data_IF_795606649248
#
_entry.id   IF_795606649248
#
_cell.length_a   1.000
_cell.length_b   1.000
_cell.length_c   1.000
_cell.angle_alpha   90.00
_cell.angle_beta   90.00
_cell.angle_gamma   90.00
#
_symmetry.space_group_name_H-M   'P 1'
#
loop_
_entity.id
_entity.type
_entity.pdbx_description
1 polymer ?
#
# COMPACT_ATOMS: atom_id res chain seq x y z
N UNK A 1 26.67 11.41 54.18
CA UNK A 1 27.90 11.28 53.65
C UNK A 1 28.34 11.21 52.53
N UNK A 2 29.16 11.71 52.10
CA UNK A 2 29.71 12.06 50.59
C UNK A 2 29.00 11.36 49.26
N UNK A 3 28.59 12.49 48.09
CA UNK A 3 29.47 13.21 47.21
C UNK A 3 30.60 12.35 46.87
N UNK A 4 30.61 12.02 45.16
CA UNK A 4 31.15 12.87 43.95
C UNK A 4 31.02 11.86 42.65
N UNK A 5 30.83 12.64 41.70
CA UNK A 5 31.00 13.73 40.93
C UNK A 5 30.34 13.69 39.76
N UNK A 6 30.05 14.81 38.74
CA UNK A 6 29.14 14.85 36.98
C UNK A 6 30.10 16.04 37.21
N UNK A 7 30.97 16.53 36.17
CA UNK A 7 30.27 16.08 34.58
C UNK A 7 30.75 16.48 33.12
N UNK A 8 29.90 16.09 32.31
CA UNK A 8 30.48 16.76 30.75
C UNK A 8 31.66 16.73 29.82
N UNK A 9 31.40 15.95 28.89
CA UNK A 9 32.27 16.73 27.64
C UNK A 9 31.39 16.65 25.96
N UNK A 10 31.20 18.08 25.96
CA UNK A 10 30.86 18.17 24.36
C UNK A 10 31.60 18.20 23.35
N UNK A 11 31.29 17.46 22.15
CA UNK A 11 32.05 17.51 20.71
C UNK A 11 31.05 18.35 19.82
N UNK A 12 31.31 19.28 19.67
CA UNK A 12 30.82 19.71 18.37
C UNK A 12 31.89 19.74 17.43
N UNK A 13 31.54 19.56 16.35
CA UNK A 13 32.39 19.56 14.87
C UNK A 13 31.32 19.70 14.01
N UNK A 14 31.35 21.48 13.40
CA UNK A 14 31.16 22.44 12.37
C UNK A 14 32.49 21.60 11.59
N UNK A 15 32.52 20.98 10.18
CA UNK A 15 33.33 21.18 8.74
C UNK A 15 32.73 22.08 7.50
N UNK A 16 33.18 23.30 7.61
CA UNK A 16 32.66 23.90 6.23
C UNK A 16 33.60 24.58 5.74
N UNK A 17 33.78 25.01 4.14
CA UNK A 17 34.57 24.94 3.33
C UNK A 17 35.08 23.81 2.68
N UNK A 18 34.84 23.91 1.47
CA UNK A 18 34.54 24.93 0.19
C UNK A 18 33.97 24.17 -1.36
N UNK A 19 33.31 24.81 -2.01
CA UNK A 19 33.35 24.54 -3.29
C UNK A 19 34.78 24.77 -3.80
N UNK A 20 34.92 24.20 -5.35
CA UNK A 20 36.15 25.17 -6.11
C UNK A 20 35.43 24.82 -7.84
N UNK A 21 35.01 25.34 -7.84
CA UNK A 21 34.92 25.77 -9.44
C UNK A 21 33.70 27.39 -9.81
N UNK A 22 34.95 28.23 -10.28
CA UNK A 22 33.89 29.25 -10.21
C UNK A 22 33.62 29.66 -11.25
N UNK A 23 32.51 28.97 -12.30
CA UNK A 23 31.53 29.63 -13.58
C UNK A 23 30.65 29.80 -13.85
N UNK A 24 30.35 31.72 -13.63
CA UNK A 24 29.02 31.85 -14.23
C UNK A 24 28.30 31.71 -15.55
N UNK A 25 26.99 31.35 -15.69
CA UNK A 25 26.43 31.08 -16.99
C UNK A 25 25.08 32.42 -17.11
N UNK A 26 24.99 32.91 -17.77
CA UNK A 26 23.38 34.12 -17.47
C UNK A 26 22.71 33.40 -18.65
N UNK A 27 21.32 33.46 -17.97
CA UNK A 27 20.18 32.80 -18.92
C UNK A 27 19.68 34.09 -19.19
N UNK A 28 19.23 34.29 -20.68
CA UNK A 28 18.29 35.48 -20.86
C UNK A 28 17.15 34.49 -21.39
N UNK A 29 16.04 35.88 -20.82
CA UNK A 29 14.68 34.98 -21.35
C UNK A 29 14.53 35.49 -22.71
N UNK A 30 13.47 33.94 -23.12
CA UNK A 30 12.86 33.97 -24.39
C UNK A 30 11.39 34.14 -24.30
N UNK A 31 10.85 34.93 -25.09
CA UNK A 31 9.51 35.32 -25.53
C UNK A 31 8.73 34.51 -26.86
N UNK A 32 8.10 34.22 -26.62
CA UNK A 32 6.81 33.67 -27.71
C UNK A 32 5.88 34.36 -28.28
N UNK A 33 5.43 35.08 -29.03
CA UNK A 33 4.52 35.21 -29.38
C UNK A 33 3.13 34.82 -30.25
N UNK A 34 1.85 35.00 -29.44
CA UNK A 34 0.62 34.41 -30.65
C UNK A 34 0.66 35.72 -32.01
N UNK A 35 0.12 34.96 -32.93
CA UNK A 35 -1.06 35.85 -33.50
C UNK A 35 -2.17 35.06 -34.14
N UNK A 36 -3.09 35.53 -34.19
CA UNK A 36 -4.53 35.30 -34.78
C UNK A 36 -4.94 35.15 -36.44
N UNK A 37 -5.37 34.71 -36.54
CA UNK A 37 -6.84 34.79 -38.00
C UNK A 37 -6.49 35.48 -39.36
N UNK A 38 -6.49 34.06 -40.32
CA UNK A 38 -7.21 34.73 -41.78
C UNK A 38 -8.29 34.12 -42.16
N UNK A 39 -9.23 34.12 -42.76
CA UNK A 39 -10.68 34.78 -43.44
C UNK A 39 -10.44 34.21 -44.37
N UNK A 40 -11.97 34.45 -44.60
CA UNK A 40 -12.98 34.54 -45.60
C UNK A 40 -12.73 33.61 -47.25
N UNK A 41 -13.88 33.65 -48.04
CA UNK A 41 -15.66 34.44 -48.00
C UNK A 41 -16.46 34.25 -48.52
N UNK A 42 -17.94 34.60 -48.05
CA UNK A 42 -19.14 35.48 -48.93
C UNK A 42 -19.83 33.94 -49.91
N UNK A 43 -20.72 33.54 -50.16
CA UNK A 43 -21.98 34.01 -50.54
C UNK A 43 -22.28 34.31 -51.70
N UNK A 44 -23.36 33.99 -52.45
CA UNK A 44 -24.78 34.46 -52.10
C UNK A 44 -25.81 33.64 -53.05
N UNK A 45 -27.42 33.98 -52.75
CA UNK A 45 -28.21 33.92 -53.50
C UNK A 45 -29.55 33.00 -53.97
N UNK A 46 -30.77 33.01 -54.38
CA UNK A 46 -32.01 32.33 -53.94
C UNK A 46 -32.90 31.72 -55.38
N UNK A 47 -33.23 30.58 -55.24
CA UNK A 47 -34.41 30.64 -56.00
C UNK A 47 -35.58 29.22 -55.36
N UNK A 48 -36.83 29.42 -55.40
CA UNK A 48 -37.79 28.42 -55.32
C UNK A 48 -39.26 28.68 -55.99
N UNK A 49 -39.85 28.40 -56.87
CA UNK A 49 -40.73 26.94 -56.17
C UNK A 49 -40.54 25.64 -56.84
N UNK A 50 -41.50 25.08 -55.98
CA UNK A 50 -42.68 24.21 -56.37
C UNK A 50 -42.25 22.39 -56.32
N UNK A 51 -42.61 21.59 -55.26
CA UNK A 51 -43.36 20.52 -55.21
C UNK A 51 -43.81 20.11 -53.51
N UNK A 52 -45.31 19.68 -53.32
CA UNK A 52 -45.56 19.25 -52.26
C UNK A 52 -45.09 17.82 -51.47
N UNK A 53 -45.51 17.66 -50.13
CA UNK A 53 -44.16 17.22 -49.31
C UNK A 53 -43.96 15.48 -49.52
N UNK A 54 -42.98 14.81 -49.09
CA UNK A 54 -43.23 13.19 -48.74
C UNK A 54 -42.78 13.59 -46.99
N UNK A 55 -43.41 12.94 -46.29
CA UNK A 55 -43.12 13.49 -44.46
C UNK A 55 -42.57 12.35 -44.29
N UNK A 56 -40.96 12.49 -43.66
CA UNK A 56 -40.29 11.22 -42.98
C UNK A 56 -40.05 12.06 -42.27
N UNK A 57 -39.96 11.41 -41.05
CA UNK A 57 -39.47 11.50 -39.54
C UNK A 57 -37.80 11.19 -38.90
N UNK A 58 -36.94 12.40 -39.34
CA UNK A 58 -35.71 12.45 -39.51
C UNK A 58 -35.39 12.46 -38.32
N UNK A 59 -36.14 12.34 -36.81
CA UNK A 59 -35.78 12.50 -35.56
C UNK A 59 -35.36 11.29 -34.73
N UNK A 60 -35.61 10.08 -35.18
CA UNK A 60 -35.48 8.83 -34.78
C UNK A 60 -33.87 8.48 -35.17
N UNK A 61 -33.51 8.65 -36.59
CA UNK A 61 -32.53 8.09 -36.33
C UNK A 61 -30.87 8.55 -36.17
N UNK A 62 -31.22 10.00 -36.05
CA UNK A 62 -30.33 10.75 -35.43
C UNK A 62 -29.88 10.55 -33.79
N UNK A 63 -31.49 10.87 -32.90
CA UNK A 63 -31.09 9.96 -32.27
C UNK A 63 -30.73 8.47 -31.48
N UNK A 64 -31.03 7.59 -32.70
CA UNK A 64 -30.11 6.23 -32.36
C UNK A 64 -28.67 6.42 -32.36
N UNK A 65 -28.40 7.07 -33.44
CA UNK A 65 -26.32 7.22 -33.73
C UNK A 65 -26.24 8.14 -32.81
N UNK A 66 -27.03 9.26 -31.92
CA UNK A 66 -26.63 9.73 -30.92
C UNK A 66 -26.41 8.88 -29.40
N UNK A 67 -27.43 8.06 -29.45
CA UNK A 67 -27.21 6.15 -28.34
C UNK A 67 -26.24 5.69 -28.33
N UNK A 68 -26.22 4.58 -29.62
CA UNK A 68 -25.34 4.34 -30.26
C UNK A 68 -23.95 4.66 -30.08
N UNK A 69 -23.39 6.18 -30.53
CA UNK A 69 -22.63 7.15 -29.71
C UNK A 69 -22.04 7.24 -28.15
N UNK A 70 -23.10 7.16 -27.77
CA UNK A 70 -22.98 7.20 -26.05
C UNK A 70 -22.85 6.19 -25.61
N UNK A 71 -23.58 5.14 -25.85
CA UNK A 71 -23.29 3.91 -25.58
C UNK A 71 -21.60 2.83 -26.10
N UNK A 72 -20.86 3.19 -27.45
CA UNK A 72 -19.64 3.37 -27.53
C UNK A 72 -18.48 4.25 -27.09
N UNK A 73 -19.03 5.47 -26.44
CA UNK A 73 -18.48 6.13 -25.92
C UNK A 73 -18.31 6.06 -24.06
N UNK A 74 -19.49 5.35 -23.77
CA UNK A 74 -19.61 4.75 -22.13
C UNK A 74 -18.65 3.24 -22.39
N UNK A 75 -18.58 2.92 -23.35
CA UNK A 75 -17.91 1.44 -23.17
C UNK A 75 -16.74 1.30 -23.67
N UNK A 76 -16.52 2.62 -24.42
CA UNK A 76 -14.77 2.87 -24.19
C UNK A 76 -14.43 3.77 -23.11
N UNK A 77 -15.06 4.56 -22.41
CA UNK A 77 -14.95 4.90 -21.13
C UNK A 77 -14.82 3.61 -19.94
N UNK A 78 -15.39 2.95 -20.34
CA UNK A 78 -15.71 1.56 -19.33
C UNK A 78 -14.23 1.05 -19.63
N UNK A 79 -13.66 0.54 -20.79
CA UNK A 79 -12.73 0.18 -21.53
C UNK A 79 -11.13 0.62 -20.93
N UNK A 80 -11.46 2.09 -20.67
CA UNK A 80 -10.22 3.29 -20.04
C UNK A 80 -10.19 3.36 -18.92
N UNK A 81 -11.22 3.01 -17.99
CA UNK A 81 -11.14 2.89 -16.26
C UNK A 81 -10.86 1.38 -16.06
N UNK A 82 -9.48 1.79 -15.42
CA UNK A 82 -8.74 0.85 -14.79
C UNK A 82 -9.59 -0.13 -13.79
N UNK A 83 -9.84 -1.31 -13.63
CA UNK A 83 -10.62 -2.57 -13.43
C UNK A 83 -10.10 -2.99 -12.45
N UNK A 84 -9.88 -1.94 -11.19
CA UNK A 84 -9.18 -2.32 -9.80
C UNK A 84 -9.59 -3.78 -8.93
N UNK A 85 -11.11 -3.96 -9.21
CA UNK A 85 -11.32 -5.36 -8.66
C UNK A 85 -10.93 -6.62 -9.34
N UNK A 86 -11.01 -6.40 -10.57
CA UNK A 86 -10.19 -7.51 -11.22
C UNK A 86 -8.85 -7.55 -11.51
N UNK A 87 -8.46 -6.24 -11.65
CA UNK A 87 -7.15 -6.15 -11.44
C UNK A 87 -6.48 -7.17 -9.83
N UNK A 88 -7.36 -6.82 -8.62
CA UNK A 88 -7.02 -6.89 -7.51
C UNK A 88 -7.36 -8.54 -7.62
N UNK A 89 -8.13 -9.39 -7.98
CA UNK A 89 -8.82 -10.68 -8.20
C UNK A 89 -7.74 -11.75 -8.85
N UNK A 90 -7.13 -11.23 -9.77
CA UNK A 90 -6.38 -11.50 -10.82
C UNK A 90 -4.89 -11.65 -9.91
N UNK A 91 -4.35 -10.72 -9.53
CA UNK A 91 -2.87 -10.69 -8.66
C UNK A 91 -3.01 -11.90 -7.27
N UNK A 92 -4.34 -11.63 -6.89
CA UNK A 92 -4.47 -12.12 -5.24
C UNK A 92 -4.19 -13.53 -6.02
N UNK A 93 -5.18 -13.97 -7.08
CA UNK A 93 -4.91 -15.46 -7.55
C UNK A 93 -3.07 -16.22 -8.13
N UNK A 94 -2.33 -15.58 -8.77
CA UNK A 94 -1.15 -15.27 -8.57
C UNK A 94 -0.67 -15.72 -7.46
N UNK A 95 -0.76 -14.98 -6.37
CA UNK A 95 -0.07 -14.49 -5.42
C UNK A 95 -0.67 -16.06 -4.33
N UNK A 96 -1.87 -16.12 -4.16
CA UNK A 96 -2.34 -17.44 -4.03
C UNK A 96 -1.84 -19.07 -4.35
N UNK A 97 -1.66 -18.47 -5.72
CA UNK A 97 -1.07 -20.29 -6.63
C UNK A 97 0.67 -20.34 -6.05
N UNK A 98 1.19 -18.64 -6.16
CA UNK A 98 3.31 -19.07 -5.57
C UNK A 98 3.04 -19.36 -4.23
N UNK A 99 2.14 -18.72 -3.35
CA UNK A 99 2.54 -19.22 -2.64
C UNK A 99 1.70 -20.75 -1.78
N UNK A 100 1.34 -21.19 -2.48
CA UNK A 100 0.82 -23.17 -2.21
C UNK A 100 1.82 -23.81 -3.07
N UNK A 101 2.84 -22.86 -3.90
CA UNK A 101 3.94 -23.55 -4.54
C UNK A 101 5.19 -23.91 -3.38
N UNK A 102 5.21 -22.26 -2.87
CA UNK A 102 6.24 -22.26 -1.96
C UNK A 102 6.48 -22.92 -0.98
N UNK A 103 5.46 -23.56 -0.65
CA UNK A 103 5.43 -24.41 1.17
C UNK A 103 4.50 -25.75 1.08
N UNK A 104 5.35 -26.72 0.57
CA UNK A 104 4.86 -28.12 -0.06
C UNK A 104 5.14 -28.49 1.36
N UNK A 105 3.94 -29.60 1.57
CA UNK A 105 3.38 -30.37 2.67
C UNK A 105 5.04 -31.42 2.87
N UNK A 106 5.80 -31.69 3.77
CA UNK A 106 7.22 -32.55 4.26
C UNK A 106 7.22 -32.74 5.88
N UNK A 107 7.90 -33.51 6.00
CA UNK A 107 8.44 -33.95 7.10
C UNK A 107 9.29 -32.65 7.88
N UNK A 108 9.23 -31.85 9.18
CA UNK A 108 7.45 -32.70 9.81
C UNK A 108 6.48 -31.85 9.45
N UNK A 109 5.53 -33.00 9.19
CA UNK A 109 4.32 -32.81 8.70
C UNK A 109 3.35 -31.41 9.76
N UNK A 110 3.24 -31.54 10.55
CA UNK A 110 2.52 -30.69 11.50
C UNK A 110 2.99 -29.11 11.68
N UNK A 111 3.90 -29.04 10.99
CA UNK A 111 4.80 -27.41 11.18
C UNK A 111 4.41 -26.90 9.68
N UNK A 112 4.24 -27.78 8.94
CA UNK A 112 4.17 -27.69 7.15
C UNK A 112 2.60 -27.29 6.91
N UNK A 113 1.62 -28.05 8.01
CA UNK A 113 0.10 -28.43 7.66
C UNK A 113 -0.25 -26.83 8.69
N UNK A 114 0.61 -26.30 9.62
CA UNK A 114 0.52 -24.93 10.91
C UNK A 114 0.91 -23.85 9.39
N UNK A 115 1.62 -24.03 9.25
CA UNK A 115 2.46 -22.91 8.54
C UNK A 115 1.45 -22.91 6.93
N UNK A 116 1.05 -23.69 6.71
CA UNK A 116 -0.35 -23.25 5.19
C UNK A 116 -1.46 -23.01 5.66
N UNK A 117 -1.66 -24.24 6.69
CA UNK A 117 -3.49 -23.20 7.56
C UNK A 117 -3.16 -21.83 7.34
N UNK A 118 -2.30 -21.36 7.86
CA UNK A 118 -2.54 -19.91 8.05
C UNK A 118 -2.40 -18.87 6.48
N UNK A 119 -1.20 -19.41 6.00
CA UNK A 119 -1.20 -18.81 4.82
C UNK A 119 -2.36 -18.82 4.09
N UNK A 120 -2.31 -19.63 4.17
CA UNK A 120 -3.63 -20.29 2.65
C UNK A 120 -5.05 -19.95 3.06
N UNK A 121 -5.10 -19.51 4.12
CA UNK A 121 -6.63 -19.16 4.97
C UNK A 121 -7.80 -18.23 3.71
N UNK A 122 -6.91 -17.71 2.91
CA UNK A 122 -7.46 -16.37 2.11
C UNK A 122 -6.63 -14.79 2.67
N UNK A 123 -6.88 -13.88 2.37
CA UNK A 123 -6.94 -12.52 2.71
C UNK A 123 -7.02 -11.91 1.41
N UNK A 124 -6.81 -10.36 2.08
CA UNK A 124 -6.83 -9.32 1.28
C UNK A 124 -5.44 -9.19 0.12
N UNK A 125 -4.65 -10.10 0.09
CA UNK A 125 -3.12 -9.70 0.08
C UNK A 125 -3.07 -8.81 -0.67
N UNK A 126 -2.75 -7.18 0.24
CA UNK A 126 -2.85 -6.06 0.03
C UNK A 126 -0.82 -5.90 -0.36
N UNK A 127 -0.52 -6.49 0.65
CA UNK A 127 1.26 -6.74 0.70
C UNK A 127 1.68 -7.25 -0.65
N UNK A 128 1.68 -8.47 -0.76
CA UNK A 128 1.76 -8.87 -2.12
C UNK A 128 1.62 -7.53 -3.17
N UNK A 129 0.29 -7.34 -3.57
CA UNK A 129 0.21 -6.46 -4.86
C UNK A 129 0.67 -5.07 -4.86
N UNK A 130 1.11 -4.88 -3.33
CA UNK A 130 2.05 -3.25 -3.70
C UNK A 130 3.25 -3.58 -4.03
N UNK A 131 4.05 -4.68 -3.38
CA UNK A 131 5.01 -5.67 -3.98
C UNK A 131 4.90 -5.70 -5.09
N UNK A 132 4.04 -5.84 -6.30
CA UNK A 132 4.01 -6.32 -7.56
C UNK A 132 3.69 -4.94 -8.09
N UNK A 133 2.85 -4.31 -7.97
CA UNK A 133 2.82 -3.04 -8.30
C UNK A 133 3.81 -1.97 -8.55
N UNK A 134 4.95 -1.99 -7.54
CA UNK A 134 5.75 -1.35 -7.88
C UNK A 134 6.83 -1.71 -8.42
N UNK A 135 6.96 -2.83 -8.64
CA UNK A 135 8.24 -3.74 -9.57
C UNK A 135 7.78 -3.35 -10.94
N UNK A 136 6.23 -3.68 -11.09
CA UNK A 136 6.18 -3.09 -12.47
C UNK A 136 6.06 -1.56 -12.86
N UNK A 137 5.91 -0.67 -11.69
CA UNK A 137 6.14 0.55 -11.86
C UNK A 137 7.30 0.93 -12.64
N UNK A 138 8.09 0.69 -12.13
CA UNK A 138 9.62 0.99 -12.55
C UNK A 138 10.21 -0.06 -13.87
N UNK A 139 9.51 -0.55 -14.31
CA UNK A 139 9.41 -1.44 -15.44
C UNK A 139 10.15 -2.94 -14.91
N UNK A 140 9.91 -3.24 -13.87
CA UNK A 140 9.80 -4.74 -13.75
C UNK A 140 8.94 -5.83 -13.89
N UNK A 141 9.44 -6.73 -13.89
CA UNK A 141 7.86 -7.88 -13.74
C UNK A 141 7.62 -8.94 -12.76
N UNK A 142 6.38 -9.01 -12.90
CA UNK A 142 5.59 -9.55 -11.43
C UNK A 142 6.70 -11.05 -11.51
N UNK A 143 6.72 -11.84 -12.08
CA UNK A 143 7.37 -12.84 -12.08
C UNK A 143 8.90 -13.01 -11.15
N UNK A 144 10.02 -11.14 -11.01
CA UNK A 144 10.81 -10.93 -10.81
C UNK A 144 10.44 -10.49 -9.04
N UNK A 145 9.17 -9.85 -8.64
CA UNK A 145 8.71 -9.18 -7.49
C UNK A 145 8.19 -10.95 -6.63
N UNK A 146 7.81 -11.33 -7.44
CA UNK A 146 6.72 -12.70 -6.93
C UNK A 146 7.20 -13.43 -5.47
N UNK A 147 8.59 -13.98 -5.53
CA UNK A 147 9.39 -14.34 -4.41
C UNK A 147 9.25 -13.62 -2.87
N UNK A 148 9.66 -12.26 -3.35
CA UNK A 148 9.26 -11.15 -2.21
C UNK A 148 7.96 -10.69 -2.00
N UNK A 149 6.96 -10.90 -2.97
CA UNK A 149 5.47 -10.66 -2.73
C UNK A 149 5.07 -11.61 -1.50
N UNK A 150 5.52 -12.91 -1.79
CA UNK A 150 5.37 -14.13 -0.64
C UNK A 150 5.74 -13.86 0.50
N UNK A 151 7.22 -13.37 0.18
CA UNK A 151 8.12 -13.33 1.43
C UNK A 151 7.01 -12.26 2.47
N UNK A 152 6.55 -11.28 2.33
CA UNK A 152 5.74 -9.81 2.90
C UNK A 152 4.84 -10.51 3.16
N UNK A 153 4.09 -11.68 2.67
CA UNK A 153 2.86 -12.45 3.29
C UNK A 153 3.02 -13.05 3.87
N UNK A 154 3.96 -14.08 3.88
CA UNK A 154 4.30 -14.97 4.74
C UNK A 154 4.95 -14.45 6.40
N UNK A 155 5.60 -12.97 6.24
CA UNK A 155 6.17 -12.54 7.23
C UNK A 155 4.59 -11.68 7.51
N UNK A 156 3.57 -11.14 6.89
CA UNK A 156 2.27 -10.56 7.58
C UNK A 156 1.19 -11.68 8.05
N UNK A 157 1.49 -13.13 7.56
CA UNK A 157 0.77 -14.62 8.28
C UNK A 157 1.70 -14.98 9.25
N UNK A 158 3.02 -14.86 9.60
CA UNK A 158 3.61 -15.11 11.06
C UNK A 158 3.17 -14.07 12.10
N UNK A 159 3.17 -12.62 11.68
CA UNK A 159 3.01 -11.98 12.49
C UNK A 159 1.46 -11.94 13.08
N UNK A 160 0.38 -12.45 12.28
CA UNK A 160 -0.67 -12.92 13.00
C UNK A 160 -0.77 -13.83 13.65
N UNK A 161 -0.13 -14.98 13.37
CA UNK A 161 -0.45 -15.92 14.13
C UNK A 161 0.90 -15.88 15.90
N UNK A 162 1.57 -14.64 15.90
CA UNK A 162 2.07 -14.51 17.07
C UNK A 162 1.09 -13.25 17.31
N UNK A 163 0.77 -12.65 17.37
CA UNK A 163 -0.19 -11.78 17.77
C UNK A 163 -1.44 -12.54 17.93
N UNK A 164 -2.48 -13.71 17.88
CA UNK A 164 -3.41 -14.50 18.22
C UNK A 164 -2.57 -14.97 19.46
N UNK A 165 -1.52 -15.33 19.75
CA UNK A 165 -1.00 -16.02 21.15
C UNK A 165 -1.80 -15.81 22.30
N UNK A 166 -2.42 -16.51 23.54
CA UNK A 166 -2.78 -16.38 24.60
C UNK A 166 -1.87 -15.75 25.82
N UNK A 167 -0.92 -14.82 25.07
CA UNK A 167 -0.07 -13.82 25.70
C UNK A 167 -0.02 -12.86 24.88
N UNK A 168 -0.46 -12.97 24.17
CA UNK A 168 -0.68 -11.66 23.33
C UNK A 168 -2.10 -10.99 23.03
N UNK A 169 -2.86 -11.24 22.09
CA UNK A 169 -4.28 -10.55 21.93
C UNK A 169 -5.10 -12.03 22.31
N UNK A 170 -4.28 -12.78 22.20
CA UNK A 170 -5.48 -14.59 22.57
C UNK A 170 -7.12 -14.50 22.08
N UNK A 171 -6.56 -14.10 20.73
CA UNK A 171 -7.96 -14.25 19.85
C UNK A 171 -8.66 -15.55 19.35
N UNK A 172 -9.46 -15.63 19.30
CA UNK A 172 -10.10 -17.51 18.80
C UNK A 172 -10.41 -17.81 17.60
N UNK A 173 -10.34 -16.87 17.10
CA UNK A 173 -10.95 -16.70 15.25
C UNK A 173 -9.83 -15.75 14.73
N UNK A 174 -9.21 -16.28 13.58
CA UNK A 174 -8.77 -15.44 12.36
C UNK A 174 -9.33 -15.78 11.18
N UNK A 175 -9.64 -14.57 10.02
CA UNK A 175 -10.12 -14.97 8.54
C UNK A 175 -11.32 -16.12 8.80
N UNK A 176 -12.35 -16.00 9.49
CA UNK A 176 -13.48 -16.59 9.62
C UNK A 176 -13.13 -18.12 10.17
N UNK A 177 -11.98 -18.24 10.72
CA UNK A 177 -11.39 -20.01 11.15
C UNK A 177 -10.81 -20.10 12.71
N UNK A 178 -10.59 -20.82 13.19
CA UNK A 178 -10.28 -21.13 14.82
C UNK A 178 -8.54 -20.70 14.06
N UNK A 179 -7.77 -19.87 14.77
CA UNK A 179 -6.46 -19.23 15.52
C UNK A 179 -5.85 -20.14 15.51
N UNK A 180 -4.34 -20.05 14.75
CA UNK A 180 -3.41 -21.24 14.81
C UNK A 180 -3.53 -22.45 15.76
N UNK A 181 -3.34 -21.49 17.38
CA UNK A 181 -2.92 -22.43 18.78
C UNK A 181 -4.20 -23.08 18.64
N UNK A 182 -5.30 -22.34 18.60
CA UNK A 182 -6.66 -23.81 19.06
C UNK A 182 -6.67 -24.33 17.89
N UNK A 183 -5.96 -24.56 17.16
CA UNK A 183 -5.93 -25.90 16.01
C UNK A 183 -4.96 -26.76 16.01
N UNK A 184 -3.80 -26.09 16.28
CA UNK A 184 -2.69 -26.92 16.55
C UNK A 184 -1.64 -27.28 17.35
N UNK A 185 -2.20 -26.22 18.60
CA UNK A 185 -1.63 -26.20 19.95
C UNK A 185 -0.70 -24.65 19.98
N UNK A 186 -0.38 -23.95 21.03
CA UNK A 186 0.54 -23.02 21.07
C UNK A 186 2.43 -22.68 20.56
N UNK A 187 2.57 -24.47 20.89
CA UNK A 187 4.20 -24.63 20.59
C UNK A 187 4.34 -24.68 19.14
N UNK A 188 3.62 -25.02 18.37
CA UNK A 188 3.04 -25.70 17.21
C UNK A 188 2.50 -24.39 16.34
N UNK A 189 2.37 -23.40 16.83
CA UNK A 189 1.89 -21.97 16.58
C UNK A 189 3.12 -20.98 16.72
N UNK A 190 3.64 -20.84 17.55
CA UNK A 190 5.15 -20.21 17.54
C UNK A 190 6.20 -20.95 16.70
N UNK A 191 6.31 -22.19 16.88
CA UNK A 191 7.29 -22.28 15.64
C UNK A 191 7.13 -22.43 14.05
N UNK A 192 5.82 -22.71 13.86
CA UNK A 192 5.21 -22.41 12.62
C UNK A 192 5.10 -21.06 12.26
N UNK A 193 5.48 -19.76 13.29
CA UNK A 193 5.34 -18.33 12.79
C UNK A 193 6.55 -17.91 12.66
N UNK A 194 7.81 -19.13 13.58
CA UNK A 194 8.87 -18.81 13.07
C UNK A 194 9.84 -19.12 11.93
N UNK A 195 9.12 -20.38 11.44
CA UNK A 195 9.43 -21.00 10.49
C UNK A 195 9.12 -20.05 8.71
N UNK A 196 7.96 -19.72 8.86
CA UNK A 196 7.09 -18.94 8.04
C UNK A 196 8.61 -17.63 7.92
N UNK A 197 8.94 -16.98 9.13
CA UNK A 197 9.73 -16.16 9.23
C UNK A 197 11.01 -15.93 8.70
N UNK A 198 11.69 -17.70 8.92
CA UNK A 198 12.64 -17.86 8.48
C UNK A 198 12.59 -18.09 6.89
N UNK A 199 12.15 -18.97 6.78
CA UNK A 199 11.62 -19.18 4.86
C UNK A 199 10.93 -17.94 4.01
N UNK A 200 10.73 -17.26 4.67
CA UNK A 200 10.36 -15.67 3.67
C UNK A 200 11.71 -15.35 3.39
N UNK A 201 12.99 -15.05 4.31
CA UNK A 201 14.31 -14.89 3.68
C UNK A 201 14.48 -15.89 2.74
N UNK A 202 14.64 -17.17 3.49
CA UNK A 202 15.54 -18.33 2.39
C UNK A 202 15.04 -17.97 0.89
N UNK A 203 13.08 -18.23 0.73
CA UNK A 203 12.60 -17.88 -0.41
C UNK A 203 13.06 -16.99 -1.27
N UNK A 204 13.25 -15.35 -0.40
CA UNK A 204 13.86 -14.61 -1.33
C UNK A 204 15.25 -14.67 -1.78
N UNK A 205 16.31 -15.26 -0.94
CA UNK A 205 17.22 -15.10 -1.60
C UNK A 205 17.67 -16.19 -2.53
N UNK A 206 16.59 -17.85 -2.55
CA UNK A 206 16.88 -19.06 -3.77
C UNK A 206 15.91 -18.57 -4.55
N UNK A 207 14.62 -18.26 -4.82
CA UNK A 207 13.52 -18.36 -5.51
C UNK A 207 13.56 -16.72 -6.29
N UNK A 208 13.65 -15.80 -6.31
CA UNK A 208 14.57 -14.52 -6.84
C UNK A 208 15.32 -14.97 -8.09
N UNK A 209 15.09 -14.80 -9.48
CA UNK A 209 15.65 -14.82 -10.45
C UNK A 209 16.12 -13.31 -11.42
N UNK A 210 16.77 -13.47 -12.41
CA UNK A 210 16.79 -11.93 -13.25
C UNK A 210 17.24 -11.23 -12.40
N UNK A 211 17.68 -11.23 -11.10
CA UNK A 211 18.55 -9.64 -10.73
C UNK A 211 19.56 -10.32 -10.05
N UNK A 212 20.30 -9.68 -9.91
CA UNK A 212 22.45 -9.31 -9.31
C UNK A 212 21.73 -9.75 -7.86
N UNK A 213 23.08 -10.66 -7.48
CA UNK A 213 23.08 -10.78 -5.89
C UNK A 213 23.01 -9.33 -4.78
N UNK A 214 23.51 -8.46 -5.16
CA UNK A 214 23.50 -6.98 -4.82
C UNK A 214 22.21 -6.75 -4.40
N UNK A 215 21.82 -6.34 -5.80
CA UNK A 215 19.73 -6.43 -5.07
C UNK A 215 19.25 -7.38 -4.43
N UNK A 216 19.31 -8.53 -4.50
CA UNK A 216 18.83 -9.07 -3.96
C UNK A 216 19.22 -9.28 -2.24
N UNK A 217 20.07 -8.81 -1.72
CA UNK A 217 20.97 -8.66 -0.92
C UNK A 217 20.43 -7.49 -0.07
N UNK A 218 20.20 -6.13 -0.43
CA UNK A 218 19.50 -5.38 -0.47
C UNK A 218 18.15 -5.42 -0.38
N UNK A 219 17.30 -6.07 -0.32
CA UNK A 219 16.14 -6.26 -0.45
C UNK A 219 15.97 -7.23 0.78
N UNK A 220 16.94 -8.32 0.98
CA UNK A 220 17.02 -8.57 2.50
C UNK A 220 17.12 -7.83 3.56
N UNK A 221 18.03 -7.19 3.44
CA UNK A 221 18.17 -5.98 4.39
C UNK A 221 17.14 -4.95 4.85
N UNK A 222 16.15 -4.83 3.73
CA UNK A 222 15.33 -3.91 3.99
C UNK A 222 14.54 -4.90 4.71
N UNK A 223 14.01 -6.12 4.09
CA UNK A 223 12.81 -6.87 5.13
C UNK A 223 13.23 -7.39 6.07
N UNK A 224 14.58 -7.16 6.99
CA UNK A 224 15.24 -7.42 7.82
C UNK A 224 15.17 -6.18 8.56
N UNK A 225 15.45 -5.43 8.24
CA UNK A 225 14.89 -3.81 9.18
C UNK A 225 13.47 -3.88 9.33
N UNK A 226 12.61 -3.88 8.01
CA UNK A 226 11.18 -3.50 8.61
C UNK A 226 10.83 -4.71 9.40
N UNK A 227 11.15 -5.54 9.64
CA UNK A 227 10.72 -6.87 10.76
C UNK A 227 11.27 -6.72 12.51
N UNK A 228 12.58 -5.80 12.54
CA UNK A 228 13.33 -5.74 13.40
C UNK A 228 12.85 -4.88 14.55
N UNK A 229 13.70 -4.52 15.17
CA UNK A 229 13.65 -3.49 16.66
C UNK A 229 13.60 -2.17 15.95
N UNK A 230 13.71 -1.83 14.93
CA UNK A 230 12.97 -0.75 14.47
C UNK A 230 11.75 -0.91 13.05
N UNK A 231 11.44 -1.38 13.41
CA UNK A 231 9.88 -2.20 12.83
C UNK A 231 8.91 -2.51 13.24
N UNK A 232 8.30 -3.61 12.31
CA UNK A 232 6.97 -4.53 13.59
C UNK A 232 7.15 -4.93 14.59
N UNK A 233 8.56 -5.43 15.18
CA UNK A 233 8.95 -5.97 16.17
C UNK A 233 8.49 -4.78 17.68
N UNK A 234 9.09 -3.36 17.27
CA UNK A 234 8.97 -2.60 17.99
C UNK A 234 7.52 -2.00 17.70
N UNK A 235 7.10 -1.93 17.04
CA UNK A 235 5.54 -1.41 16.92
C UNK A 235 4.60 -2.33 17.80
N UNK A 236 4.32 -3.60 17.85
CA UNK A 236 4.12 -4.49 18.54
C UNK A 236 4.53 -4.46 19.96
N UNK A 237 5.95 -4.34 20.64
CA UNK A 237 6.29 -4.13 21.60
C UNK A 237 5.31 -2.59 22.47
N UNK A 238 5.50 -1.84 21.47
CA UNK A 238 5.11 -0.58 22.26
C UNK A 238 3.72 -0.29 22.22
N UNK A 239 2.62 -1.19 21.39
CA UNK A 239 1.12 -1.09 21.92
C UNK A 239 1.02 -2.07 23.04
N UNK A 240 1.89 -3.35 23.04
CA UNK A 240 1.24 -4.13 24.06
C UNK A 240 1.89 -3.10 25.44
N UNK A 241 3.41 -2.23 25.56
CA UNK A 241 3.46 -1.20 26.48
C UNK A 241 2.33 -0.32 27.19
N UNK A 242 1.77 0.05 25.97
CA UNK A 242 0.76 1.45 26.15
C UNK A 242 -0.76 0.45 26.34
N UNK A 243 -1.06 -0.91 26.76
CA UNK A 243 -2.22 -1.53 27.46
C UNK A 243 -2.47 -0.85 28.41
N UNK A 244 -3.52 -0.64 28.75
CA UNK A 244 -3.80 -0.18 30.29
C UNK A 244 -3.28 1.44 30.41
N UNK A 245 -2.29 2.29 29.89
CA UNK A 245 -1.94 3.38 29.97
C UNK A 245 -3.03 4.27 29.26
N UNK A 246 -3.53 5.26 30.60
CA UNK A 246 -4.49 7.05 30.42
C UNK A 246 -4.11 7.99 29.47
N UNK A 247 -3.38 8.06 29.29
CA UNK A 247 -2.27 8.93 28.68
C UNK A 247 -1.53 8.41 26.98
N UNK A 248 -1.88 8.13 26.06
CA UNK A 248 -0.94 7.61 24.96
C UNK A 248 -1.26 9.46 23.88
N UNK A 249 0.16 10.07 23.81
CA UNK A 249 0.04 11.04 22.90
C UNK A 249 0.51 10.80 21.47
N UNK A 250 -0.03 11.70 20.75
CA UNK A 250 -0.37 11.95 19.35
C UNK A 250 0.85 11.05 19.00
N UNK A 251 1.92 11.44 19.04
CA UNK A 251 3.43 10.87 18.57
C UNK A 251 3.96 9.58 19.18
N UNK A 252 2.98 9.36 19.77
CA UNK A 252 3.10 8.20 20.25
C UNK A 252 2.42 6.81 19.78
N UNK A 253 1.10 7.19 19.43
CA UNK A 253 0.13 6.47 18.47
C UNK A 253 0.66 6.46 17.43
N UNK A 254 1.14 7.42 16.92
CA UNK A 254 2.11 7.52 15.59
C UNK A 254 3.18 6.78 15.44
N UNK A 255 3.97 6.61 16.15
CA UNK A 255 4.50 5.62 16.40
C UNK A 255 4.18 4.61 16.42
N UNK A 256 3.46 3.75 17.06
CA UNK A 256 2.60 2.44 17.22
C UNK A 256 2.46 2.01 15.63
N UNK A 257 1.64 2.84 14.61
CA UNK A 257 1.23 3.00 14.11
C UNK A 257 2.17 2.73 12.31
N UNK A 258 3.08 3.38 12.77
CA UNK A 258 3.97 3.23 11.60
C UNK A 258 5.04 2.59 11.56
N UNK A 259 5.12 2.01 12.86
CA UNK A 259 6.16 0.59 13.04
C UNK A 259 5.10 -0.96 13.00
N UNK A 260 4.05 -0.59 13.49
CA UNK A 260 3.13 -2.19 13.68
C UNK A 260 2.51 -2.44 12.27
N UNK A 261 2.00 -1.40 11.86
CA UNK A 261 1.04 -1.10 10.12
C UNK A 261 1.94 -0.98 9.17
N UNK A 262 2.49 -0.01 9.21
CA UNK A 262 2.76 1.03 7.81
C UNK A 262 4.04 0.21 7.74
N UNK A 263 5.35 -0.12 8.21
CA UNK A 263 6.48 -0.28 7.90
C UNK A 263 6.76 -2.22 6.77
N UNK A 264 5.55 -3.29 7.22
CA UNK A 264 5.42 -3.86 6.47
C UNK A 264 4.85 -3.38 5.23
N UNK A 265 3.85 -2.35 4.88
CA UNK A 265 3.51 -1.74 3.61
C UNK A 265 4.57 -0.85 2.94
N UNK A 266 5.41 -0.19 3.52
CA UNK A 266 6.68 0.49 2.94
C UNK A 266 7.38 -0.80 2.85
N UNK A 267 8.41 -1.86 3.42
CA UNK A 267 9.03 -3.15 2.53
C UNK A 267 7.98 -3.53 2.06
N UNK A 268 6.91 -4.05 1.27
CA UNK A 268 6.16 -4.66 0.22
C UNK A 268 6.74 -3.51 -0.70
N UNK A 269 6.48 -2.22 -1.07
CA UNK A 269 6.62 -1.01 -1.82
C UNK A 269 7.95 -1.39 -2.10
N UNK A 270 9.01 -0.73 -1.11
CA UNK A 270 10.23 -0.81 -1.60
C UNK A 270 11.16 -2.21 -1.86
N UNK A 271 10.76 -3.32 -1.75
CA UNK A 271 11.32 -4.58 -2.27
C UNK A 271 11.09 -4.47 -3.55
N UNK A 272 9.55 -4.56 -3.61
CA UNK A 272 9.76 -4.27 -4.87
C UNK A 272 10.09 -3.50 -6.50
N UNK A 273 10.02 -1.89 -5.74
CA UNK A 273 10.72 -1.35 -6.80
C UNK A 273 12.57 -1.39 -6.51
N UNK A 274 13.03 -2.11 -5.61
CA UNK A 274 14.38 -2.49 -5.86
C UNK A 274 14.75 -3.32 -6.68
N UNK A 275 13.58 -4.45 -6.46
CA UNK A 275 14.08 -6.48 -7.51
C UNK A 275 13.36 -5.80 -8.99
N UNK A 276 12.20 -4.60 -9.08
CA UNK A 276 12.08 -3.83 -10.12
C UNK A 276 13.13 -2.84 -11.11
N UNK A 277 14.07 -2.14 -10.37
CA UNK A 277 15.06 -2.08 -10.68
C UNK A 277 15.54 -0.47 -10.43
N UNK A 278 14.58 0.43 -10.11
CA UNK A 278 14.29 1.68 -9.66
C UNK A 278 15.78 2.47 -9.41
N UNK A 279 15.96 2.93 -9.26
CA UNK A 279 17.63 4.27 -8.40
C UNK A 279 16.92 4.71 -7.26
N UNK A 280 17.47 4.84 -6.46
CA UNK A 280 17.74 5.56 -4.96
C UNK A 280 16.67 6.31 -5.07
N UNK A 281 16.79 7.52 -5.78
CA UNK A 281 15.21 8.41 -5.43
C UNK A 281 14.34 7.68 -5.97
N UNK A 282 13.70 7.14 -6.73
CA UNK A 282 12.77 6.37 -6.90
C UNK A 282 11.94 5.47 -6.06
N UNK A 283 13.54 4.91 -4.75
CA UNK A 283 12.65 4.22 -3.83
C UNK A 283 12.68 4.87 -3.04
N UNK A 284 13.19 5.90 -2.49
CA UNK A 284 12.37 7.32 -1.56
C UNK A 284 11.72 7.41 -1.81
N UNK A 285 11.04 8.10 -2.70
CA UNK A 285 9.88 8.69 -3.78
C UNK A 285 8.57 7.56 -3.15
N UNK A 286 8.87 6.17 -3.70
CA UNK A 286 7.65 5.15 -3.08
C UNK A 286 7.57 4.68 -1.55
N UNK A 287 9.06 4.87 -1.03
CA UNK A 287 9.10 4.46 0.63
C UNK A 287 7.93 5.59 1.30
N UNK A 288 7.82 6.89 0.94
CA UNK A 288 7.10 8.17 1.57
C UNK A 288 5.91 7.92 1.11
N UNK A 289 5.41 7.58 -0.24
CA UNK A 289 3.99 6.94 -0.87
C UNK A 289 3.56 5.82 0.31
N UNK A 290 4.08 4.49 0.42
CA UNK A 290 4.43 3.58 1.08
C UNK A 290 3.83 4.06 2.71
N UNK A 291 4.34 4.88 3.25
CA UNK A 291 4.41 5.86 4.67
C UNK A 291 2.97 6.46 4.63
N UNK A 292 2.50 7.18 3.38
CA UNK A 292 1.50 7.77 3.81
C UNK A 292 0.20 7.00 3.56
N UNK A 293 0.33 5.54 2.83
CA UNK A 293 -1.06 4.90 2.43
C UNK A 293 -0.88 4.01 3.92
N UNK A 294 0.41 3.54 4.59
CA UNK A 294 0.49 3.20 5.69
C UNK A 294 -0.18 3.26 6.84
N UNK A 295 -0.05 4.51 7.00
CA UNK A 295 -0.66 5.54 8.01
C UNK A 295 -2.04 6.09 7.83
N UNK A 296 -2.19 5.83 6.73
CA UNK A 296 -3.63 6.29 6.25
C UNK A 296 -4.76 5.05 6.44
N UNK A 297 -4.36 3.76 6.13
CA UNK A 297 -4.98 2.27 6.11
C UNK A 297 -5.40 2.31 7.76
N UNK A 298 -4.10 3.11 8.96
CA UNK A 298 -4.61 2.82 10.10
C UNK A 298 -5.78 4.13 10.54
N UNK A 299 -5.03 5.10 10.27
CA UNK A 299 -6.21 6.47 10.26
C UNK A 299 -7.51 6.23 10.30
N UNK A 300 -8.23 5.46 8.73
CA UNK A 300 -9.16 5.02 8.52
C UNK A 300 -9.96 3.68 9.24
N UNK A 301 -8.89 2.69 9.44
CA UNK A 301 -9.53 1.75 10.40
C UNK A 301 -9.74 2.35 12.12
N UNK A 302 -9.37 3.06 12.54
CA UNK A 302 -10.07 4.17 13.67
C UNK A 302 -11.26 4.66 13.31
N UNK A 303 -11.16 5.24 12.58
CA UNK A 303 -12.52 6.34 11.70
C UNK A 303 -13.65 5.03 11.42
N UNK A 304 -13.21 4.28 10.64
CA UNK A 304 -14.27 3.04 11.41
C UNK A 304 -14.79 2.27 12.05
N UNK A 305 -14.17 2.11 13.25
CA UNK A 305 -14.17 1.51 14.21
C UNK A 305 -15.53 1.91 15.35
N UNK A 306 -15.05 3.66 15.17
CA UNK A 306 -16.46 4.20 15.83
C UNK A 306 -17.46 4.24 14.94
N UNK A 307 -17.30 4.50 13.49
CA UNK A 307 -18.88 4.68 12.59
C UNK A 307 -19.50 4.03 12.09
N UNK A 308 -19.15 2.45 12.13
CA UNK A 308 -19.87 1.38 11.45
C UNK A 308 -20.06 0.86 12.67
N UNK A 309 -21.29 -0.09 12.04
CA UNK A 309 -21.73 -1.26 12.99
C UNK A 309 -20.68 -2.17 13.12
N UNK A 310 -20.58 -3.51 13.57
CA UNK A 310 -20.11 -4.63 13.59
C UNK A 310 -19.83 -5.66 12.71
N UNK A 311 -21.47 -5.20 12.36
CA UNK A 311 -22.32 -6.26 10.93
C UNK A 311 -21.54 -5.44 9.85
N UNK A 312 -21.59 -4.23 9.65
CA UNK A 312 -20.73 -3.98 8.40
C UNK A 312 -19.37 -3.77 8.24
N UNK A 313 -18.65 -4.18 9.68
CA UNK A 313 -16.97 -4.46 9.06
C UNK A 313 -16.58 -5.58 9.66
N UNK A 314 -17.42 -6.64 9.97
CA UNK A 314 -17.63 -7.96 9.92
C UNK A 314 -16.35 -8.53 11.61
N UNK A 315 -15.93 -7.29 11.79
CA UNK A 315 -15.41 -7.28 13.62
C UNK A 315 -16.44 -6.48 14.31
N UNK A 316 -16.21 -7.05 15.52
CA UNK A 316 -16.76 -6.36 16.93
C UNK A 316 -16.23 -4.94 16.92
N UNK A 317 -17.40 -3.85 16.25
CA UNK A 317 -16.80 -2.41 16.73
C UNK A 317 -17.31 -2.28 18.02
N UNK A 318 -15.90 -0.90 18.13
CA UNK A 318 -16.16 -0.12 19.58
C UNK A 318 -15.52 -1.04 20.26
N UNK A 319 -14.83 -1.92 19.73
CA UNK A 319 -13.70 -2.55 20.95
C UNK A 319 -12.43 -1.99 21.14
N UNK A 320 -11.90 -0.92 20.70
CA UNK A 320 -11.40 0.18 20.86
C UNK A 320 -11.68 0.77 22.28
N UNK A 321 -13.08 1.32 22.23
CA UNK A 321 -13.84 2.15 23.09
C UNK A 321 -13.71 1.32 24.56
N UNK A 322 -13.87 0.17 24.77
CA UNK A 322 -14.00 -0.66 25.58
C UNK A 322 -12.76 -1.06 26.15
N UNK A 323 -11.77 -1.35 25.47
CA UNK A 323 -10.58 -1.42 25.89
C UNK A 323 -9.73 -0.05 25.96
N UNK A 324 -10.45 1.11 26.46
CA UNK A 324 -9.62 1.97 26.45
C UNK A 324 -8.51 2.55 25.09
N UNK A 325 -8.28 1.99 23.98
CA UNK A 325 -7.61 1.56 23.24
C UNK A 325 -7.57 3.75 22.78
N UNK A 326 -6.02 4.01 23.08
CA UNK A 326 -5.96 5.56 22.11
C UNK A 326 -6.06 5.19 20.76
N UNK A 327 -6.71 6.33 20.06
CA UNK A 327 -7.03 5.94 18.47
C UNK A 327 -7.20 7.82 18.17
N UNK A 328 -7.04 8.18 16.67
CA UNK A 328 -6.85 8.88 16.14
C UNK A 328 -8.72 10.01 16.61
N UNK A 329 -9.30 9.18 15.85
CA UNK A 329 -10.63 10.14 16.53
C UNK A 329 -10.99 10.48 18.52
N UNK A 330 -10.32 9.18 19.04
CA UNK A 330 -10.15 9.76 20.43
C UNK A 330 -8.89 11.16 20.61
N UNK A 331 -8.17 11.11 19.99
CA UNK A 331 -6.78 12.29 19.95
C UNK A 331 -7.42 13.40 19.38
N UNK A 332 -7.59 13.37 18.15
CA UNK A 332 -8.20 14.40 17.17
C UNK A 332 -9.50 14.98 17.19
N UNK A 333 -10.55 14.34 17.14
CA UNK A 333 -11.92 14.18 16.78
C UNK A 333 -12.06 13.59 15.53
N UNK A 334 -13.18 13.06 14.97
CA UNK A 334 -13.85 12.44 13.77
C UNK A 334 -13.42 13.33 12.47
N UNK A 335 -13.80 14.83 12.60
CA UNK A 335 -13.64 15.77 11.47
C UNK A 335 -12.12 16.18 11.30
N UNK A 336 -10.91 15.83 12.36
CA UNK A 336 -9.49 15.98 11.67
C UNK A 336 -9.22 15.05 11.58
N UNK A 337 -9.62 13.71 12.01
CA UNK A 337 -9.28 12.46 11.69
C UNK A 337 -8.97 12.03 10.13
N UNK A 338 -10.56 12.64 9.52
CA UNK A 338 -11.18 12.30 8.03
C UNK A 338 -10.23 13.58 7.12
N UNK A 339 -9.60 15.00 8.07
CA UNK A 339 -8.98 16.01 7.65
C UNK A 339 -7.28 15.09 6.98
N UNK A 340 -7.01 14.63 7.69
CA UNK A 340 -5.83 13.59 8.02
C UNK A 340 -5.08 12.69 7.15
N UNK A 341 -6.72 11.74 6.86
CA UNK A 341 -7.13 11.14 5.75
C UNK A 341 -7.08 11.41 4.47
N UNK A 342 -7.82 12.42 4.32
CA UNK A 342 -7.51 13.40 2.88
C UNK A 342 -6.52 13.66 2.30
N UNK A 343 -5.54 14.31 3.63
CA UNK A 343 -4.29 15.03 3.51
C UNK A 343 -2.81 13.96 3.30
N UNK A 344 -3.18 12.44 3.92
CA UNK A 344 -2.35 11.45 3.47
C UNK A 344 -2.59 10.87 2.54
N UNK A 345 -3.84 10.83 1.91
CA UNK A 345 -4.45 10.24 0.79
C UNK A 345 -3.46 11.00 -0.60
N UNK A 346 -3.72 12.47 -0.40
CA UNK A 346 -3.11 13.48 -1.44
C UNK A 346 -1.66 13.00 -1.09
N UNK A 347 -1.37 13.02 -0.09
CA UNK A 347 0.40 13.40 0.08
C UNK A 347 1.14 11.85 -0.39
N UNK A 348 0.40 10.81 -0.90
CA UNK A 348 0.95 9.73 -1.82
C UNK A 348 1.04 9.71 -2.69
N UNK A 349 -0.42 10.24 -3.35
CA UNK A 349 -0.38 10.64 -4.59
C UNK A 349 0.69 11.64 -5.35
N UNK A 350 1.05 12.52 -4.62
CA UNK A 350 2.03 13.34 -4.96
C UNK A 350 3.56 13.02 -5.10
N UNK A 351 3.80 11.86 -4.47
CA UNK A 351 4.86 10.85 -4.49
C UNK A 351 5.21 10.01 -5.79
N UNK A 352 4.03 9.85 -6.31
CA UNK A 352 3.48 9.07 -7.65
C UNK A 352 3.67 9.80 -8.85
N UNK A 353 3.84 11.44 -9.20
CA UNK A 353 3.81 12.45 -9.98
C UNK A 353 5.18 12.11 -10.94
N UNK A 354 5.35 12.00 -12.07
CA UNK A 354 6.55 11.83 -12.94
C UNK A 354 7.00 10.47 -12.95
N UNK A 355 6.43 9.34 -12.24
CA UNK A 355 6.30 7.76 -12.70
C UNK A 355 5.31 8.18 -14.00
N UNK A 356 5.30 7.28 -14.93
CA UNK A 356 4.59 6.77 -15.87
C UNK A 356 2.47 6.49 -15.13
N UNK A 357 2.07 7.01 -15.82
CA UNK A 357 0.64 7.48 -15.17
C UNK A 357 -0.35 5.99 -15.35
N UNK A 358 -0.17 5.19 -16.56
CA UNK A 358 -0.65 4.20 -16.82
C UNK A 358 0.09 2.88 -15.48
N UNK A 359 1.31 2.88 -15.28
CA UNK A 359 2.06 2.28 -14.73
C UNK A 359 2.06 2.24 -13.20
N UNK A 360 1.30 3.71 -13.12
CA UNK A 360 1.01 4.26 -11.46
C UNK A 360 -0.65 3.90 -10.74
N UNK A 361 -1.19 3.38 -11.64
CA UNK A 361 -2.36 3.85 -11.84
C UNK A 361 -3.02 2.55 -10.93
N UNK A 362 -2.15 1.20 -10.73
CA UNK A 362 -2.66 0.34 -9.57
C UNK A 362 -1.88 0.21 -8.05
N UNK A 363 -0.93 1.66 -7.83
CA UNK A 363 -0.91 2.44 -7.11
C UNK A 363 -1.79 3.18 -6.17
N UNK A 364 -1.89 4.49 -7.27
CA UNK A 364 -3.02 4.75 -6.73
C UNK A 364 -5.14 4.31 -6.77
N UNK A 365 -5.06 3.25 -7.36
CA UNK A 365 -6.27 2.93 -6.93
C UNK A 365 -6.49 1.90 -6.01
N UNK A 366 -5.26 1.26 -5.20
CA UNK A 366 -4.57 0.92 -4.02
C UNK A 366 -5.16 1.87 -2.96
N UNK A 367 -4.59 3.04 -2.94
CA UNK A 367 -4.31 4.14 -1.75
C UNK A 367 -5.35 4.60 -1.81
N UNK A 368 -6.52 4.90 -2.97
CA UNK A 368 -7.93 5.13 -3.23
C UNK A 368 -8.89 4.11 -2.43
N UNK A 369 -8.63 2.79 -2.86
CA UNK A 369 -9.23 1.68 -1.64
C UNK A 369 -9.15 2.06 -0.66
N UNK A 370 -7.80 2.35 -0.31
CA UNK A 370 -7.36 2.44 1.39
C UNK A 370 -8.19 3.38 1.74
N UNK A 371 -7.87 4.75 1.25
CA UNK A 371 -9.50 6.02 1.34
C UNK A 371 -10.57 5.68 1.79
N UNK A 372 -11.34 5.05 0.91
CA UNK A 372 -12.50 5.40 0.69
C UNK A 372 -13.51 3.87 1.21
N UNK A 373 -12.58 2.71 1.62
CA UNK A 373 -13.15 1.24 2.03
C UNK A 373 -14.06 1.62 2.93
N UNK A 374 -15.34 0.89 2.60
CA UNK A 374 -16.14 0.83 3.55
C UNK A 374 -16.27 -0.71 5.12
N UNK A 375 -14.72 -1.31 4.53
CA UNK A 375 -14.38 -2.31 5.66
C UNK A 375 -13.08 -2.52 5.26
#
# INVERSE_FOLDING_TARGET
MSALVNPITTWSRRSSVKDVDGRRFRSTPFILPHPLHSNLPISFCFSDPTRKPINFSSLTVAAVLVEEQKEESKSIEKALTFDFKNYMLGKASSVNKALEEAILLREPLKIHESMRYSLLAGGKRVRPMLCIAACELVGGQESTAMPAACAVEMIHTMSLMHDDLPCMDNDDLRRGKPTNHKMFGEDVAVLAGDALLAFSFEHVATATKGVNSERIVRVISELAKCIGSEGLVAGQVVDISSEGLSEVGLDHLEFIHLHKTAALLEASVVLGAILGGANDEEVDRLRKFARCIGLLFQVVDDILDVTKSSQELGKTAGKDLVADKTTYPKLLGIEKSRELAERLNREAQEQLVGFDPVKATPLIALANYIAYRDN
#
